data_IF_528882596668
#
_entry.id   IF_528882596668
#
_cell.length_a   1.000
_cell.length_b   1.000
_cell.length_c   1.000
_cell.angle_alpha   90.00
_cell.angle_beta   90.00
_cell.angle_gamma   90.00
#
_symmetry.space_group_name_H-M   'P 1'
#
loop_
_entity.id
_entity.type
_entity.pdbx_description
1 polymer ?
#
# COMPACT_ATOMS: atom_id res chain seq x y z
N UNK A 1 4.56 -30.72 37.87
CA UNK A 1 3.27 -30.38 37.01
C UNK A 1 3.04 -29.27 37.28
N UNK A 2 3.23 -28.01 37.52
CA UNK A 2 2.54 -26.40 37.67
C UNK A 2 2.82 -25.99 36.89
N UNK A 3 4.13 -26.02 35.76
CA UNK A 3 4.51 -24.87 34.71
C UNK A 3 3.56 -25.00 33.14
N UNK A 4 2.47 -25.64 33.60
CA UNK A 4 2.26 -25.65 32.20
C UNK A 4 1.09 -25.48 31.87
N UNK A 5 -0.11 -24.89 32.93
CA UNK A 5 -1.28 -24.40 33.09
C UNK A 5 -1.05 -23.06 32.99
N UNK A 6 0.25 -22.18 33.11
CA UNK A 6 0.20 -20.88 32.92
C UNK A 6 0.43 -20.33 31.79
N UNK A 7 0.93 -21.25 30.46
CA UNK A 7 1.59 -21.17 29.31
C UNK A 7 0.29 -21.06 28.19
N UNK A 8 -0.56 -21.61 28.97
CA UNK A 8 -1.64 -21.93 27.72
C UNK A 8 -2.64 -20.97 28.42
N UNK A 9 -2.76 -20.38 28.92
CA UNK A 9 -3.51 -18.97 29.41
C UNK A 9 -2.65 -17.50 28.94
N UNK A 10 -1.48 -17.74 28.76
CA UNK A 10 -1.15 -16.45 27.72
C UNK A 10 -1.23 -16.53 26.19
N UNK A 11 -0.97 -17.82 25.91
CA UNK A 11 -1.79 -18.23 24.23
C UNK A 11 -3.14 -18.39 23.55
N UNK A 12 -4.16 -18.06 24.63
CA UNK A 12 -5.32 -17.68 24.41
C UNK A 12 -5.52 -16.45 24.71
N UNK A 13 -5.19 -15.41 25.01
CA UNK A 13 -5.28 -14.32 25.03
C UNK A 13 -5.11 -13.28 24.13
N UNK A 14 -3.49 -14.17 23.71
CA UNK A 14 -3.01 -13.65 22.26
C UNK A 14 -4.18 -13.50 20.99
N UNK A 15 -4.84 -14.88 20.69
CA UNK A 15 -5.56 -15.25 19.68
C UNK A 15 -6.95 -14.52 19.73
N UNK A 16 -7.44 -14.47 21.24
CA UNK A 16 -8.53 -13.43 21.04
C UNK A 16 -8.35 -12.26 20.59
N UNK A 17 -7.19 -11.44 20.70
CA UNK A 17 -6.54 -9.93 20.51
C UNK A 17 -6.28 -9.84 18.86
N UNK A 18 -6.38 -10.96 18.41
CA UNK A 18 -6.25 -10.89 16.88
C UNK A 18 -7.39 -10.89 16.13
N UNK A 19 -8.46 -12.24 16.99
CA UNK A 19 -9.65 -11.96 16.59
C UNK A 19 -10.17 -10.89 16.38
N UNK A 20 -10.15 -10.14 17.17
CA UNK A 20 -11.09 -9.05 17.30
C UNK A 20 -10.92 -8.13 16.82
N UNK A 21 -9.14 -7.54 16.60
CA UNK A 21 -8.87 -6.92 14.93
C UNK A 21 -9.28 -6.88 13.72
N UNK A 22 -10.11 -8.59 13.52
CA UNK A 22 -10.75 -8.68 12.25
C UNK A 22 -12.22 -8.41 12.14
N UNK A 23 -13.13 -8.19 12.96
CA UNK A 23 -14.61 -8.24 12.87
C UNK A 23 -14.97 -5.98 12.95
N UNK A 24 -14.07 -5.82 12.74
CA UNK A 24 -14.70 -3.90 12.29
C UNK A 24 -13.55 -3.44 11.28
N UNK A 25 -13.14 -4.40 9.95
CA UNK A 25 -13.21 -3.70 8.77
C UNK A 25 -14.57 -3.72 8.39
N UNK A 26 -14.53 -1.94 8.02
CA UNK A 26 -15.95 -1.66 7.77
C UNK A 26 -15.27 -1.74 5.88
N UNK A 27 -16.22 -2.71 5.67
CA UNK A 27 -15.71 -2.56 3.87
C UNK A 27 -15.79 -1.17 3.04
N UNK A 28 -14.84 -0.87 2.83
CA UNK A 28 -14.91 0.46 2.32
C UNK A 28 -15.17 -0.59 0.50
N UNK A 29 -15.93 0.02 0.09
CA UNK A 29 -16.56 -0.91 -1.46
C UNK A 29 -15.68 -0.10 -2.43
N UNK A 30 -15.26 -0.93 -3.09
CA UNK A 30 -14.75 -0.17 -4.38
C UNK A 30 -15.70 0.23 -4.81
N UNK A 31 -16.41 1.61 -5.23
CA UNK A 31 -17.14 2.29 -5.85
C UNK A 31 -16.54 2.64 -7.18
N UNK A 32 -17.46 2.04 -8.10
CA UNK A 32 -17.44 2.26 -9.37
C UNK A 32 -17.30 3.72 -9.82
N UNK A 33 -16.73 4.04 -11.36
CA UNK A 33 -16.90 5.15 -11.98
C UNK A 33 -18.00 5.74 -11.98
N UNK A 34 -19.41 5.10 -12.10
CA UNK A 34 -20.74 5.68 -12.05
C UNK A 34 -21.16 6.52 -11.28
N UNK A 35 -20.68 6.86 -10.64
CA UNK A 35 -20.72 7.63 -9.17
C UNK A 35 -21.60 9.40 -9.36
N UNK A 36 -20.84 9.92 -10.97
CA UNK A 36 -20.47 11.11 -11.53
C UNK A 36 -21.44 11.71 -11.97
N UNK A 37 -23.28 11.14 -11.98
CA UNK A 37 -24.01 11.68 -13.01
C UNK A 37 -25.05 12.65 -12.27
N UNK A 38 -25.53 12.74 -11.47
CA UNK A 38 -26.39 13.89 -11.93
C UNK A 38 -25.98 14.72 -10.51
N UNK A 39 -26.43 16.10 -10.82
CA UNK A 39 -27.31 17.56 -9.89
C UNK A 39 -26.36 18.60 -10.34
N UNK A 40 -26.49 19.43 -10.98
CA UNK A 40 -26.22 20.77 -11.85
C UNK A 40 -27.63 21.38 -11.64
N UNK A 41 -28.18 22.07 -10.80
CA UNK A 41 -28.88 23.36 -11.30
C UNK A 41 -29.06 24.20 -9.92
N UNK A 42 -28.39 25.50 -9.44
CA UNK A 42 -29.11 26.25 -8.58
C UNK A 42 -28.29 27.71 -8.62
N UNK A 43 -28.49 28.71 -9.10
CA UNK A 43 -27.40 29.77 -9.48
C UNK A 43 -26.89 30.91 -8.47
N UNK A 44 -26.86 31.04 -7.41
CA UNK A 44 -26.00 31.64 -7.31
C UNK A 44 -24.96 31.04 -5.46
N UNK A 45 -25.60 30.02 -5.02
CA UNK A 45 -25.16 29.12 -4.09
C UNK A 45 -24.38 28.14 -4.89
N UNK A 46 -24.91 27.66 -5.89
CA UNK A 46 -24.34 26.89 -6.93
C UNK A 46 -22.85 26.79 -7.44
N UNK A 47 -22.53 28.18 -7.23
CA UNK A 47 -20.88 28.47 -7.84
C UNK A 47 -20.21 28.18 -6.39
N UNK A 48 -20.41 28.37 -5.01
CA UNK A 48 -20.19 27.91 -4.49
C UNK A 48 -20.17 26.41 -3.74
N UNK A 49 -20.72 25.85 -4.15
CA UNK A 49 -21.12 24.53 -4.22
C UNK A 49 -20.51 23.62 -5.15
N UNK A 50 -20.61 24.36 -6.63
CA UNK A 50 -20.09 23.85 -7.22
C UNK A 50 -18.11 23.74 -7.69
N UNK A 51 -17.89 24.38 -6.83
CA UNK A 51 -16.17 25.21 -6.60
C UNK A 51 -16.18 23.69 -5.82
N UNK A 52 -16.59 24.28 -4.25
CA UNK A 52 -16.45 23.32 -3.48
C UNK A 52 -16.61 21.87 -3.93
N UNK A 53 -17.47 21.07 -4.48
CA UNK A 53 -17.84 20.09 -4.85
C UNK A 53 -16.38 19.73 -6.27
N UNK A 54 -15.65 20.34 -6.52
CA UNK A 54 -15.03 20.43 -7.85
C UNK A 54 -13.52 20.32 -7.22
N UNK A 55 -13.62 21.08 -5.99
CA UNK A 55 -12.55 20.93 -5.39
C UNK A 55 -12.55 19.44 -4.43
N UNK A 56 -13.54 18.78 -4.00
CA UNK A 56 -13.77 17.82 -3.13
C UNK A 56 -13.10 16.29 -4.00
N UNK A 57 -13.48 16.59 -5.47
CA UNK A 57 -13.69 15.57 -6.66
C UNK A 57 -12.21 15.90 -7.17
N UNK A 58 -11.15 16.79 -6.71
CA UNK A 58 -9.56 16.95 -7.29
C UNK A 58 -9.18 16.04 -6.40
N UNK A 59 -9.22 16.83 -4.76
CA UNK A 59 -9.12 16.09 -4.17
C UNK A 59 -9.02 14.52 -3.92
N UNK A 60 -10.46 13.63 -4.06
CA UNK A 60 -11.07 12.50 -4.00
C UNK A 60 -9.93 11.84 -5.33
N UNK A 61 -9.83 12.49 -6.51
CA UNK A 61 -8.94 11.84 -7.40
C UNK A 61 -7.80 12.12 -7.11
N UNK A 62 -6.99 13.33 -6.22
CA UNK A 62 -5.16 12.73 -6.19
C UNK A 62 -5.05 11.69 -4.98
N UNK A 63 -6.16 11.65 -4.17
CA UNK A 63 -6.22 10.77 -3.32
C UNK A 63 -5.84 9.15 -3.82
N UNK A 64 -7.21 8.94 -4.77
CA UNK A 64 -7.00 8.19 -5.37
C UNK A 64 -5.63 7.36 -6.31
N UNK A 65 -5.18 8.35 -6.90
CA UNK A 65 -3.87 8.26 -7.15
C UNK A 65 -2.86 7.91 -6.34
N UNK A 66 -3.04 8.49 -5.28
CA UNK A 66 -1.74 8.03 -4.06
C UNK A 66 -2.04 6.60 -4.04
N UNK A 67 -3.61 6.37 -3.50
CA UNK A 67 -3.86 5.10 -3.03
C UNK A 67 -3.33 3.61 -4.81
N UNK A 68 -3.51 4.07 -5.93
CA UNK A 68 -3.05 3.27 -6.71
C UNK A 68 -1.48 3.40 -7.08
N UNK A 69 -0.97 4.60 -6.84
CA UNK A 69 0.71 4.49 -6.57
C UNK A 69 1.51 3.85 -5.98
N UNK A 70 0.55 4.11 -4.26
CA UNK A 70 1.14 3.32 -3.24
C UNK A 70 1.04 1.43 -3.67
N UNK A 71 0.01 1.02 -3.61
CA UNK A 71 -0.39 -0.13 -4.37
C UNK A 71 0.21 -0.82 -5.28
N UNK A 72 0.33 -0.06 -6.58
CA UNK A 72 1.47 -0.42 -7.89
C UNK A 72 2.84 -0.15 -7.26
N UNK A 73 3.32 0.63 -6.73
CA UNK A 73 5.06 0.53 -6.15
C UNK A 73 5.09 -0.95 -5.44
N UNK A 74 3.91 -1.04 -4.46
CA UNK A 74 4.09 -2.55 -3.57
C UNK A 74 3.94 -3.28 -3.84
N UNK A 75 2.94 -3.63 -5.00
CA UNK A 75 2.94 -5.09 -6.35
C UNK A 75 4.30 -5.55 -6.64
N UNK A 76 4.68 -3.95 -7.30
CA UNK A 76 6.33 -3.98 -7.72
C UNK A 76 7.34 -4.41 -6.68
N UNK A 77 7.39 -3.87 -5.63
CA UNK A 77 8.54 -4.67 -4.41
C UNK A 77 8.36 -6.26 -4.50
N UNK A 78 6.99 -6.64 -4.20
CA UNK A 78 6.79 -8.10 -4.09
C UNK A 78 7.25 -8.45 -5.17
N UNK A 79 7.21 -8.01 -6.92
CA UNK A 79 7.27 -9.00 -7.72
C UNK A 79 9.18 -9.12 -7.44
N UNK A 80 10.14 -8.06 -7.30
CA UNK A 80 11.37 -7.71 -7.06
C UNK A 80 11.28 -8.93 -5.73
N UNK A 81 10.92 -8.91 -4.81
CA UNK A 81 11.38 -9.82 -3.74
C UNK A 81 11.18 -11.15 -3.94
N UNK A 82 10.08 -11.54 -4.64
CA UNK A 82 9.88 -12.75 -5.21
C UNK A 82 11.00 -13.58 -6.42
N UNK A 83 11.21 -12.70 -6.99
CA UNK A 83 12.31 -13.00 -8.20
C UNK A 83 13.63 -13.19 -7.47
N UNK A 84 13.76 -12.05 -6.64
CA UNK A 84 14.73 -12.16 -5.82
C UNK A 84 15.21 -13.55 -5.25
N UNK A 85 13.96 -14.60 -4.50
CA UNK A 85 13.60 -15.40 -3.61
C UNK A 85 13.88 -16.80 -4.36
N UNK A 86 13.37 -16.50 -5.70
CA UNK A 86 13.23 -17.53 -6.54
C UNK A 86 14.92 -17.63 -7.13
N UNK A 87 15.43 -16.61 -7.22
CA UNK A 87 16.83 -16.94 -7.45
C UNK A 87 18.10 -17.51 -6.34
N UNK A 88 17.63 -17.17 -5.63
CA UNK A 88 18.27 -17.25 -4.02
C UNK A 88 17.60 -18.78 -3.06
N UNK A 89 17.09 -18.92 -3.55
CA UNK A 89 16.21 -20.35 -2.91
C UNK A 89 14.88 -20.77 -3.94
N UNK A 90 15.68 -21.80 -5.06
CA UNK A 90 14.69 -22.07 -6.55
C UNK A 90 13.32 -23.04 -5.56
N UNK A 91 13.56 -23.87 -4.33
CA UNK A 91 12.60 -24.44 -3.88
C UNK A 91 11.80 -23.69 -3.20
N UNK A 92 11.63 -22.91 -2.84
CA UNK A 92 10.32 -21.73 -2.25
C UNK A 92 9.76 -20.96 -3.36
N UNK A 93 8.42 -21.76 -3.30
CA UNK A 93 7.39 -21.23 -3.46
C UNK A 93 6.78 -19.82 -3.06
N UNK A 94 7.15 -18.55 -3.90
CA UNK A 94 6.36 -17.23 -3.17
C UNK A 94 5.49 -16.73 -3.68
N UNK A 95 4.11 -16.30 -3.08
CA UNK A 95 3.29 -15.86 -3.70
C UNK A 95 3.28 -14.57 -4.35
N UNK A 96 2.89 -14.54 -5.76
CA UNK A 96 3.02 -13.47 -6.06
C UNK A 96 1.67 -12.03 -6.06
N UNK A 97 2.11 -11.19 -6.63
CA UNK A 97 0.99 -9.74 -6.57
C UNK A 97 -0.26 -10.04 -6.91
N UNK A 98 -0.76 -10.91 -8.16
CA UNK A 98 -1.88 -11.22 -8.35
C UNK A 98 -2.38 -11.91 -7.39
N UNK A 99 -1.67 -12.96 -6.28
CA UNK A 99 -3.01 -13.11 -4.80
C UNK A 99 -3.94 -12.00 -4.51
N UNK A 100 -3.62 -10.95 -4.45
CA UNK A 100 -4.24 -9.64 -3.76
C UNK A 100 -5.83 -9.24 -4.83
N UNK A 101 -5.81 -9.81 -5.96
CA UNK A 101 -6.95 -9.41 -7.08
C UNK A 101 -8.34 -9.06 -6.51
N UNK A 102 -8.37 -9.95 -5.52
CA UNK A 102 -9.89 -9.95 -4.90
C UNK A 102 -10.12 -8.70 -3.90
N UNK A 103 -8.76 -8.52 -3.48
CA UNK A 103 -8.97 -7.40 -1.77
C UNK A 103 -9.20 -5.69 -2.53
N UNK A 104 -9.86 -5.14 -2.14
CA UNK A 104 -9.38 -3.52 -2.38
C UNK A 104 -9.53 -2.31 -1.12
N UNK A 105 -8.96 -0.97 -1.68
CA UNK A 105 -9.10 -0.52 -0.53
C UNK A 105 -7.68 -0.61 0.21
N UNK A 106 -7.89 -0.33 1.85
CA UNK A 106 -6.81 -0.56 2.95
C UNK A 106 -6.45 -1.90 2.75
N UNK A 107 -8.10 -3.06 2.72
CA UNK A 107 -7.23 -4.76 3.19
C UNK A 107 -6.12 -4.67 2.15
N UNK A 108 -6.69 -4.39 0.44
CA UNK A 108 -5.51 -4.89 0.32
C UNK A 108 -3.97 -4.50 0.26
N UNK A 109 -3.77 -2.98 0.16
CA UNK A 109 -2.70 -2.42 0.83
C UNK A 109 -1.92 -2.87 2.23
N UNK A 110 -2.77 -3.69 3.23
CA UNK A 110 -2.78 -4.22 4.67
C UNK A 110 -1.92 -5.90 4.21
N UNK A 111 -2.74 -6.44 3.19
CA UNK A 111 -2.46 -7.67 3.03
C UNK A 111 -1.02 -7.50 1.77
N UNK A 112 -0.66 -6.51 1.15
CA UNK A 112 0.24 -6.83 0.61
C UNK A 112 1.43 -6.00 1.55
N UNK A 113 1.05 -5.24 2.18
CA UNK A 113 2.20 -4.55 3.20
C UNK A 113 2.74 -5.85 3.85
N UNK A 114 1.72 -7.05 4.25
CA UNK A 114 2.70 -7.64 5.24
C UNK A 114 3.05 -9.09 4.46
N UNK A 115 3.14 -8.87 3.04
CA UNK A 115 4.00 -10.45 2.60
C UNK A 115 4.77 -9.48 1.76
N UNK A 116 4.98 -8.50 2.06
CA UNK A 116 6.53 -8.14 1.94
C UNK A 116 7.09 -7.40 2.94
N UNK A 117 6.67 -7.29 4.12
CA UNK A 117 7.38 -7.54 5.47
C UNK A 117 7.98 -8.62 5.89
N UNK A 118 6.95 -9.82 5.13
CA UNK A 118 7.70 -11.09 5.56
C UNK A 118 8.38 -11.78 4.45
N UNK A 119 8.83 -11.19 3.33
CA UNK A 119 9.60 -11.91 2.34
C UNK A 119 11.16 -11.01 2.82
N UNK A 120 10.69 -9.95 3.10
CA UNK A 120 11.81 -8.90 3.81
C UNK A 120 12.55 -9.37 4.80
N UNK A 121 11.74 -9.86 5.73
CA UNK A 121 12.44 -10.37 7.14
C UNK A 121 13.28 -12.01 6.26
N UNK A 122 12.50 -12.59 5.44
CA UNK A 122 13.03 -14.19 4.97
C UNK A 122 14.29 -13.84 4.74
N UNK A 123 14.41 -12.70 3.98
CA UNK A 123 15.80 -11.67 3.08
C UNK A 123 17.01 -11.23 4.41
N UNK A 124 16.35 -10.77 5.44
CA UNK A 124 16.71 -10.11 6.56
C UNK A 124 17.92 -10.61 7.09
N UNK A 125 19.12 -11.15 6.48
CA UNK A 125 20.00 -12.38 7.56
C UNK A 125 20.52 -12.77 6.79
N UNK A 126 19.98 -12.84 5.18
CA UNK A 126 21.01 -13.66 4.36
C UNK A 126 22.39 -12.85 3.54
N UNK A 127 23.17 -12.87 3.18
CA UNK A 127 23.87 -12.61 2.49
C UNK A 127 23.74 -12.51 1.34
N UNK A 128 23.08 -11.39 0.51
CA UNK A 128 21.73 -11.83 -0.42
C UNK A 128 23.08 -10.97 -1.54
N UNK A 129 24.16 -10.55 -1.25
CA UNK A 129 24.83 -10.22 -2.70
C UNK A 129 26.07 -11.37 -2.08
N UNK A 130 26.67 -11.69 -1.84
CA UNK A 130 27.33 -13.61 -2.21
C UNK A 130 26.54 -14.28 -2.58
N UNK A 131 25.29 -14.75 -2.30
CA UNK A 131 24.71 -15.46 -2.92
C UNK A 131 24.38 -15.49 -4.18
N UNK A 132 23.86 -13.98 -4.74
CA UNK A 132 23.60 -13.47 -6.06
C UNK A 132 24.79 -13.35 -6.45
N UNK A 133 26.12 -13.09 -6.23
CA UNK A 133 27.09 -13.25 -7.03
C UNK A 133 27.50 -14.46 -7.47
N UNK A 134 27.02 -15.87 -6.95
CA UNK A 134 27.36 -17.04 -6.94
C UNK A 134 26.47 -17.41 -8.39
N UNK A 135 25.06 -16.99 -8.57
CA UNK A 135 23.87 -17.36 -8.90
C UNK A 135 24.14 -16.83 -10.52
N UNK A 136 24.71 -15.45 -10.26
CA UNK A 136 24.65 -14.35 -11.69
C UNK A 136 26.30 -14.86 -12.59
N UNK A 137 26.73 -15.85 -13.12
CA UNK A 137 27.51 -16.14 -13.36
C UNK A 137 26.68 -17.11 -14.91
N UNK A 138 25.55 -16.93 -14.90
CA UNK A 138 24.37 -17.67 -15.89
C UNK A 138 23.94 -16.85 -16.50
N UNK A 139 23.88 -16.43 -18.11
CA UNK A 139 22.82 -15.78 -18.76
C UNK A 139 21.40 -15.51 -18.34
N UNK A 140 20.63 -16.65 -18.04
CA UNK A 140 19.17 -17.03 -17.81
C UNK A 140 19.27 -15.96 -16.24
N UNK A 141 20.06 -15.41 -15.33
CA UNK A 141 20.19 -14.82 -14.61
C UNK A 141 20.01 -13.47 -14.40
N UNK A 142 20.68 -12.97 -15.37
CA UNK A 142 21.17 -11.37 -15.72
C UNK A 142 19.75 -10.71 -16.11
N UNK A 143 19.06 -11.60 -17.12
CA UNK A 143 17.25 -10.99 -17.38
C UNK A 143 16.52 -10.94 -15.67
N UNK A 144 16.41 -11.58 -15.19
CA UNK A 144 16.08 -11.74 -14.08
C UNK A 144 16.91 -10.71 -12.71
N UNK A 145 17.74 -10.44 -12.93
CA UNK A 145 18.20 -9.17 -12.41
C UNK A 145 17.93 -7.51 -12.53
N UNK A 146 17.63 -8.05 -14.06
CA UNK A 146 17.23 -6.26 -14.61
C UNK A 146 15.95 -6.36 -14.36
N UNK A 147 14.93 -7.12 -14.33
CA UNK A 147 13.67 -6.92 -13.92
C UNK A 147 13.63 -6.88 -12.24
N UNK A 148 14.42 -7.50 -11.61
CA UNK A 148 14.65 -7.10 -10.35
C UNK A 148 14.80 -5.97 -10.01
N UNK A 149 15.53 -5.27 -10.59
CA UNK A 149 16.29 -3.73 -10.74
C UNK A 149 15.36 -2.74 -10.99
N UNK A 150 14.57 -2.85 -12.03
CA UNK A 150 14.02 -2.58 -12.56
C UNK A 150 12.50 -2.20 -11.46
N UNK A 151 11.51 -2.94 -11.04
CA UNK A 151 11.04 -3.21 -10.16
C UNK A 151 10.71 -2.57 -9.05
N UNK A 152 11.83 -3.11 -8.24
CA UNK A 152 12.92 -2.41 -7.19
C UNK A 152 12.68 -0.98 -7.22
N UNK A 153 13.85 -0.65 -7.98
CA UNK A 153 13.61 1.14 -8.54
C UNK A 153 12.70 1.96 -8.58
N UNK A 154 12.00 1.36 -9.61
CA UNK A 154 10.36 2.02 -9.63
C UNK A 154 9.53 1.98 -8.71
N UNK A 155 9.25 0.96 -7.91
CA UNK A 155 8.81 0.58 -6.33
C UNK A 155 9.44 1.63 -5.79
N UNK A 156 10.50 1.67 -5.62
CA UNK A 156 11.24 3.32 -5.19
C UNK A 156 10.81 4.60 -5.47
N UNK A 157 10.84 4.68 -6.54
CA UNK A 157 10.47 5.99 -6.89
C UNK A 157 8.85 6.45 -6.65
N UNK A 158 8.40 5.57 -7.09
CA UNK A 158 7.11 6.03 -7.45
C UNK A 158 6.22 5.27 -5.84
N UNK A 159 6.60 4.84 -5.10
CA UNK A 159 5.99 4.78 -3.38
C UNK A 159 6.88 5.88 -2.53
N UNK A 160 7.89 6.55 -2.95
CA UNK A 160 8.40 7.80 -2.29
C UNK A 160 7.61 8.97 -2.60
N UNK A 161 6.71 8.88 -3.78
CA UNK A 161 5.98 9.99 -4.53
C UNK A 161 4.53 9.46 -3.83
N UNK A 162 4.35 8.68 -4.22
CA UNK A 162 3.13 8.24 -2.72
C UNK A 162 3.06 8.83 -1.18
N UNK A 163 4.34 8.03 -0.78
CA UNK A 163 4.02 8.45 0.54
C UNK A 163 4.35 9.80 0.77
N UNK A 164 5.01 10.98 0.02
CA UNK A 164 5.49 12.22 0.31
C UNK A 164 3.94 12.90 -0.03
N UNK A 165 2.82 12.83 -0.66
CA UNK A 165 1.97 13.28 -1.77
C UNK A 165 1.05 12.55 -0.53
N UNK A 166 1.01 11.27 0.20
CA UNK A 166 -0.55 11.02 1.03
C UNK A 166 -0.14 12.34 2.20
N UNK A 167 1.21 12.70 2.52
CA UNK A 167 1.23 13.46 4.02
C UNK A 167 0.51 15.29 3.39
N UNK A 168 0.73 15.53 2.52
CA UNK A 168 0.20 16.15 1.68
C UNK A 168 -1.57 16.35 1.75
N UNK A 169 -2.04 15.50 1.10
CA UNK A 169 -3.70 15.01 1.22
C UNK A 169 -4.07 14.80 2.28
N UNK A 170 -3.34 14.29 3.33
CA UNK A 170 -4.06 13.94 4.73
C UNK A 170 -4.34 15.33 4.98
N UNK A 171 -3.65 16.43 5.47
CA UNK A 171 -3.98 17.57 5.82
C UNK A 171 -4.89 18.13 4.70
N UNK A 172 -4.94 18.31 3.61
CA UNK A 172 -5.69 18.87 2.92
C UNK A 172 -7.11 18.40 2.49
N UNK A 173 -7.23 17.23 2.79
CA UNK A 173 -8.77 16.77 2.86
C UNK A 173 -8.99 16.85 4.38
N UNK A 174 -8.43 16.88 5.33
CA UNK A 174 -8.89 16.90 6.65
C UNK A 174 -9.11 18.72 6.87
N UNK A 175 -8.80 19.16 6.36
CA UNK A 175 -8.53 20.71 5.86
C UNK A 175 -10.19 21.51 5.39
N UNK A 176 -10.72 20.48 4.44
CA UNK A 176 -11.61 20.60 3.18
C UNK A 176 -12.91 20.17 3.87
N UNK A 177 -12.84 18.67 4.75
CA UNK A 177 -13.84 18.65 5.04
C UNK A 177 -14.07 18.84 6.53
N UNK A 178 -13.63 20.04 7.00
CA UNK A 178 -13.87 21.03 8.44
C UNK A 178 -13.93 22.29 8.16
N UNK A 179 -13.44 22.42 6.72
CA UNK A 179 -13.90 23.92 5.96
C UNK A 179 -15.82 24.01 5.91
N UNK A 180 -16.28 25.77 6.69
CA UNK A 180 -17.70 25.87 6.24
C UNK A 180 -18.11 25.66 4.61
N UNK A 181 -17.11 25.60 3.77
CA UNK A 181 -17.80 25.27 2.50
C UNK A 181 -17.80 23.26 2.03
N UNK A 182 -17.35 22.74 2.99
CA UNK A 182 -18.13 21.33 2.95
C UNK A 182 -19.42 21.58 2.97
N UNK A 183 -19.91 22.19 3.99
CA UNK A 183 -21.60 22.21 4.54
C UNK A 183 -22.59 22.37 3.06
N UNK A 184 -22.91 21.00 3.14
CA UNK A 184 -24.24 21.31 1.63
C UNK A 184 -23.58 20.40 0.99
N UNK A 185 -22.41 19.59 0.73
CA UNK A 185 -21.70 18.82 -0.17
C UNK A 185 -22.47 17.76 -0.58
N UNK A 186 -22.15 16.44 -1.02
CA UNK A 186 -23.09 15.28 -1.26
C UNK A 186 -21.84 14.60 -0.36
N UNK A 187 -22.88 13.69 0.50
CA UNK A 187 -22.44 12.86 1.99
C UNK A 187 -21.66 11.91 1.33
N UNK A 188 -22.09 10.92 -0.15
CA UNK A 188 -20.80 10.22 -0.50
C UNK A 188 -19.63 10.79 -0.44
N UNK A 189 -19.45 11.55 -1.25
CA UNK A 189 -18.18 12.27 -1.54
C UNK A 189 -17.41 12.66 0.03
N UNK A 190 -18.21 13.33 0.92
CA UNK A 190 -17.30 13.33 2.10
C UNK A 190 -17.16 12.20 2.54
N UNK A 191 -18.11 11.54 2.86
CA UNK A 191 -17.90 9.94 3.38
C UNK A 191 -16.40 9.50 2.64
N UNK A 192 -16.27 9.41 1.14
CA UNK A 192 -15.17 8.86 0.78
C UNK A 192 -13.47 9.48 1.06
N UNK A 193 -14.06 11.12 1.34
CA UNK A 193 -12.91 11.56 1.06
C UNK A 193 -12.68 11.46 2.92
N UNK A 194 -13.54 11.34 3.75
CA UNK A 194 -13.39 10.40 5.29
C UNK A 194 -12.59 9.27 5.47
N UNK A 195 -12.78 8.62 4.02
CA UNK A 195 -12.21 6.77 4.37
C UNK A 195 -10.64 7.27 4.00
N UNK A 196 -10.42 8.17 3.36
CA UNK A 196 -9.07 8.13 2.45
C UNK A 196 -8.22 9.04 3.65
N UNK A 197 -8.65 9.74 3.97
CA UNK A 197 -8.11 10.74 5.01
C UNK A 197 -8.19 9.85 6.30
N UNK A 198 -8.74 8.95 6.85
CA UNK A 198 -9.15 8.81 8.31
C UNK A 198 -8.24 6.77 8.28
N UNK A 199 -8.12 6.39 7.37
CA UNK A 199 -7.81 5.08 6.34
C UNK A 199 -6.50 4.83 5.97
N UNK A 200 -6.63 5.09 4.50
CA UNK A 200 -5.69 4.61 3.60
C UNK A 200 -4.57 5.49 3.84
N UNK A 201 -4.60 7.03 3.63
CA UNK A 201 -3.63 8.03 4.10
C UNK A 201 -2.88 7.70 5.11
N UNK A 202 -3.50 7.39 6.28
CA UNK A 202 -2.37 7.56 7.66
C UNK A 202 -2.25 6.30 7.21
N UNK A 203 -2.25 5.23 6.67
CA UNK A 203 -1.44 3.91 6.79
C UNK A 203 -0.25 4.10 5.86
N UNK A 204 -0.67 4.59 4.75
CA UNK A 204 0.50 4.90 3.67
C UNK A 204 2.00 5.98 4.04
N UNK A 205 1.32 6.86 4.80
CA UNK A 205 1.91 7.17 5.51
C UNK A 205 2.96 6.69 6.64
N UNK A 206 2.12 5.56 7.50
CA UNK A 206 2.89 5.12 8.87
C UNK A 206 3.86 3.90 8.09
N UNK A 207 3.14 2.91 6.57
CA UNK A 207 3.98 1.94 6.61
C UNK A 207 5.03 2.30 5.10
N UNK A 208 4.64 3.08 4.94
CA UNK A 208 4.80 3.30 3.43
C UNK A 208 6.76 3.50 3.60
N UNK A 209 7.09 4.29 4.32
CA UNK A 209 8.43 4.63 4.86
C UNK A 209 9.52 3.43 4.47
N UNK A 210 8.80 1.97 5.21
CA UNK A 210 9.75 1.17 5.69
C UNK A 210 9.77 0.35 4.33
N UNK A 211 8.78 0.22 3.40
CA UNK A 211 8.22 -0.05 1.86
C UNK A 211 9.58 0.64 1.14
N UNK A 212 9.51 1.40 0.63
CA UNK A 212 10.16 2.89 0.24
C UNK A 212 12.32 2.07 0.24
N UNK A 213 12.19 1.87 1.68
CA UNK A 213 13.59 1.59 2.22
C UNK A 213 13.71 -0.10 1.59
N UNK A 214 12.76 -0.77 1.89
CA UNK A 214 13.13 -2.16 1.11
C UNK A 214 13.48 -1.87 0.04
N UNK A 215 12.79 -1.71 -0.69
CA UNK A 215 12.53 -1.17 -2.36
C UNK A 215 14.01 -0.68 -2.80
N UNK A 216 14.41 0.36 -2.08
CA UNK A 216 16.09 0.88 -2.11
C UNK A 216 17.24 0.32 -1.68
N UNK A 217 16.99 -0.75 -0.76
CA UNK A 217 18.22 -1.59 -0.27
C UNK A 217 18.15 -2.33 -1.51
N UNK A 218 16.87 -3.00 -2.07
CA UNK A 218 17.26 -4.45 -2.94
C UNK A 218 17.51 -4.00 -4.43
N UNK A 219 17.33 -2.78 -4.97
CA UNK A 219 17.82 -1.89 -6.14
C UNK A 219 19.41 -1.75 -5.61
N UNK A 220 20.19 -1.31 -4.71
CA UNK A 220 20.92 -1.10 -4.49
C UNK A 220 21.98 -2.28 -4.60
N UNK A 221 21.25 -3.34 -4.34
CA UNK A 221 21.86 -5.01 -3.96
C UNK A 221 22.31 -5.26 -5.69
N UNK A 222 21.34 -5.52 -5.93
CA UNK A 222 21.27 -5.95 -7.62
C UNK A 222 21.82 -5.12 -8.41
N UNK A 223 22.07 -3.50 -8.24
CA UNK A 223 23.10 -2.56 -9.15
C UNK A 223 24.58 -2.76 -9.13
N UNK A 224 24.75 -3.77 -8.02
CA UNK A 224 26.13 -4.14 -7.65
C UNK A 224 26.48 -5.18 -8.99
N UNK A 225 25.26 -5.75 -9.87
CA UNK A 225 25.76 -6.80 -10.32
C UNK A 225 25.18 -7.01 -11.97
N UNK A 226 24.85 -5.31 -12.27
CA UNK A 226 24.30 -4.82 -13.40
C UNK A 226 25.69 -3.89 -14.20
#
# INVERSE_FOLDING_TARGET
MKNYLTCSKKLLISFVAVSCLLFQISNANAFGLEDLSSSADSIKTASDTAQASANGASLLNRAKSVYNGFAGSTEQLISAQSTTMSLINPTHHVVGAGAFDSATGLTKLMEMSTLSKSMGSEMGGMDLTGRLAKIFTDPSSLGKAQSIYTDASGSYSSGNTSVIEAKTLYSEIKNFISSPSSKGLNIGLLEKLGDYSDKILPFIIENGPEQVKTAAKLADVIKGFL
#
